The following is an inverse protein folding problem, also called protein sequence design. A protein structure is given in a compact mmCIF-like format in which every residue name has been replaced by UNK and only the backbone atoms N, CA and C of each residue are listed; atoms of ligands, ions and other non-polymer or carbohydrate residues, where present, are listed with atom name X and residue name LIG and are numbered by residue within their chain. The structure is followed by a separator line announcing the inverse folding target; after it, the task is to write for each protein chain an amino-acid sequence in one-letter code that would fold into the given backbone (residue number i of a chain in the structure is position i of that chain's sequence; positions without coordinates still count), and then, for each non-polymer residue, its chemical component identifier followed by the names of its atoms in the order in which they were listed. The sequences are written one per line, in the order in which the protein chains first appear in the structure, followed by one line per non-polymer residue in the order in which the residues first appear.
data_IF_668618330704
#
_entry.id   IF_668618330704
#
_cell.length_a   1.000
_cell.length_b   1.000
_cell.length_c   1.000
_cell.angle_alpha   90.00
_cell.angle_beta   90.00
_cell.angle_gamma   90.00
#
_symmetry.space_group_name_H-M   'P 1'
#
loop_
_entity.id
_entity.type
_entity.pdbx_description
1 polymer ?
#
# COMPACT_ATOMS: atom_id res chain seq x y z
N UNK A 1 14.42 11.32 -2.92
CA UNK A 1 13.80 10.41 -2.56
C UNK A 1 13.68 8.91 -3.65
N UNK A 2 14.35 8.22 -3.91
CA UNK A 2 13.95 6.93 -4.98
C UNK A 2 13.75 5.57 -4.44
N UNK A 3 12.49 5.79 -4.07
CA UNK A 3 12.22 4.73 -3.07
C UNK A 3 11.58 3.70 -4.00
N UNK A 4 12.12 2.50 -4.11
CA UNK A 4 11.67 1.63 -5.13
C UNK A 4 10.18 0.57 -4.58
N UNK A 5 9.27 0.86 -4.81
CA UNK A 5 7.64 0.12 -4.40
C UNK A 5 7.42 -0.64 -5.08
N UNK A 6 8.21 -1.15 -6.43
CA UNK A 6 7.89 -2.30 -7.05
C UNK A 6 7.67 -3.68 -6.06
N UNK A 7 9.04 -3.90 -5.39
CA UNK A 7 8.63 -4.93 -3.96
C UNK A 7 7.50 -5.38 -3.15
N UNK A 8 6.16 -3.85 -3.19
CA UNK A 8 5.34 -4.05 -2.47
C UNK A 8 4.68 -5.06 -3.41
N UNK A 9 4.41 -4.64 -4.72
CA UNK A 9 3.50 -5.48 -5.88
C UNK A 9 3.51 -6.64 -5.51
N UNK A 10 4.56 -7.01 -5.50
CA UNK A 10 4.74 -8.64 -4.67
C UNK A 10 4.10 -8.91 -3.59
N UNK A 11 4.07 -8.34 -2.52
CA UNK A 11 3.22 -8.59 -1.26
C UNK A 11 1.92 -8.47 -1.33
N UNK A 12 1.23 -7.35 -1.92
CA UNK A 12 -0.18 -7.39 -2.15
C UNK A 12 -0.56 -8.50 -3.18
N UNK A 13 0.35 -8.88 -4.16
CA UNK A 13 -0.20 -10.31 -5.13
C UNK A 13 -0.14 -11.48 -4.29
N UNK A 14 0.36 -11.77 -3.56
CA UNK A 14 0.93 -13.10 -2.35
C UNK A 14 -0.21 -12.87 -1.59
N UNK A 15 -0.74 -11.54 -1.31
CA UNK A 15 -1.87 -11.41 -0.31
C UNK A 15 -3.44 -11.56 -0.60
N UNK A 16 -3.41 -12.04 -2.45
CA UNK A 16 -4.74 -11.35 -2.46
C UNK A 16 -5.49 -9.92 -2.77
N UNK A 17 -4.55 -9.16 -2.41
CA UNK A 17 -5.16 -7.67 -2.86
C UNK A 17 -4.98 -7.12 -4.05
N UNK A 18 -6.50 -7.03 -4.39
CA UNK A 18 -6.77 -6.39 -6.07
C UNK A 18 -6.73 -4.78 -5.88
N UNK A 19 -7.16 -4.25 -6.80
CA UNK A 19 -7.37 -2.79 -6.56
C UNK A 19 -8.49 -2.21 -5.65
N UNK A 20 -9.70 -2.80 -5.14
CA UNK A 20 -11.11 -2.35 -4.65
C UNK A 20 -10.39 -3.03 -3.30
N UNK A 21 -9.60 -4.17 -2.96
CA UNK A 21 -9.01 -3.96 -1.43
C UNK A 21 -8.28 -2.86 -1.03
N UNK A 22 -7.02 -2.58 -2.36
CA UNK A 22 -6.33 -1.60 -2.02
C UNK A 22 -6.88 -0.36 -1.87
N UNK A 23 -7.80 0.13 -2.52
CA UNK A 23 -8.64 1.14 -2.17
C UNK A 23 -9.20 1.51 -0.41
N UNK A 24 -8.97 0.32 -0.13
CA UNK A 24 -9.55 0.38 1.68
C UNK A 24 -8.46 -0.15 2.69
N UNK A 25 -7.35 0.01 2.04
CA UNK A 25 -6.30 -1.02 2.90
C UNK A 25 -5.96 0.47 4.35
N UNK A 26 -5.62 -0.45 5.14
CA UNK A 26 -5.18 0.46 6.62
C UNK A 26 -3.86 0.27 6.52
N UNK A 27 -3.15 0.87 7.48
CA UNK A 27 -1.96 1.00 8.13
C UNK A 27 -1.81 -0.51 8.43
N UNK A 28 -2.55 -0.81 9.31
CA UNK A 28 -2.42 -2.19 10.31
C UNK A 28 -2.41 -3.25 9.11
N UNK A 29 -3.14 -3.15 8.27
CA UNK A 29 -2.95 -4.30 6.67
C UNK A 29 -1.29 -4.48 5.99
N UNK A 30 -1.00 -2.60 5.67
CA UNK A 30 0.57 -2.53 5.55
C UNK A 30 1.37 -2.96 6.42
N UNK A 31 1.21 -3.26 7.65
CA UNK A 31 2.30 -3.79 8.65
C UNK A 31 1.97 -5.51 8.41
N UNK A 32 0.87 -5.88 8.58
CA UNK A 32 0.52 -7.69 8.27
C UNK A 32 1.15 -7.81 6.83
N UNK A 33 1.90 -6.81 5.55
CA UNK A 33 1.87 -6.89 4.75
C UNK A 33 3.55 -7.12 4.99
N UNK A 34 3.86 -6.82 5.57
CA UNK A 34 5.37 -6.25 6.25
C UNK A 34 6.10 -4.96 5.50
N UNK A 35 5.20 -4.11 5.49
CA UNK A 35 5.45 -2.89 5.03
C UNK A 35 5.54 -2.46 6.04
N UNK A 36 6.47 -2.13 7.11
CA UNK A 36 6.76 -1.65 8.13
C UNK A 36 7.04 -0.04 8.36
N UNK A 37 7.52 0.43 7.64
CA UNK A 37 8.78 1.99 7.10
C UNK A 37 7.18 2.47 6.88
N UNK A 38 7.10 3.42 8.27
CA UNK A 38 6.10 4.48 8.12
C UNK A 38 5.71 5.69 7.06
N UNK A 39 7.47 6.01 6.43
CA UNK A 39 6.93 6.95 5.06
C UNK A 39 6.10 6.42 4.16
N UNK A 40 6.92 5.06 4.00
CA UNK A 40 6.23 4.07 2.78
C UNK A 40 4.87 4.29 3.28
N UNK A 41 4.40 3.48 4.34
CA UNK A 41 3.12 3.48 4.69
C UNK A 41 2.40 4.66 4.33
N UNK A 42 2.46 5.84 4.67
CA UNK A 42 1.88 7.58 4.40
C UNK A 42 1.97 7.37 2.47
N UNK A 43 3.24 7.40 2.39
CA UNK A 43 2.77 7.36 0.49
C UNK A 43 1.68 6.27 -0.03
N UNK A 44 1.83 5.44 0.88
CA UNK A 44 0.87 3.95 -0.02
C UNK A 44 -0.71 4.54 0.18
N UNK A 45 -0.69 5.16 1.68
CA UNK A 45 -1.93 5.66 1.76
C UNK A 45 -2.61 6.89 1.12
N UNK A 46 -1.42 7.92 1.37
CA UNK A 46 -1.80 8.76 0.06
C UNK A 46 -2.10 9.02 -1.14
N UNK A 47 -1.67 7.84 -1.69
CA UNK A 47 -1.69 7.40 -3.38
C UNK A 47 -3.20 7.02 -3.20
N UNK A 48 -3.23 5.92 -2.66
CA UNK A 48 -4.47 5.18 -2.50
C UNK A 48 -5.72 6.46 -2.13
N UNK A 49 -5.51 7.02 -1.59
CA UNK A 49 -7.12 8.15 -1.10
C UNK A 49 -6.95 8.97 -2.39
N UNK A 50 -5.48 9.70 -2.73
CA UNK A 50 -5.96 10.36 -4.08
C UNK A 50 -6.96 9.43 -5.03
N UNK A 51 -6.79 8.63 -5.30
CA UNK A 51 -7.20 7.75 -6.29
C UNK A 51 -9.14 8.25 -6.06
N UNK A 52 -9.58 7.86 -4.62
CA UNK A 52 -10.80 7.81 -4.12
C UNK A 52 -10.99 9.12 -4.65
N UNK A 53 -10.18 10.46 -5.02
CA UNK A 53 -10.79 12.05 -5.15
C UNK A 53 -11.17 12.05 -6.30
N UNK A 54 -10.84 11.30 -7.73
CA UNK A 54 -11.20 11.66 -8.57
C UNK A 54 -12.35 10.35 -9.27
#
# INVERSE_FOLDING_TARGET
LNYNFLIYGEHFERAKINGEKLLNITRQKLNELGIIQTDHQDIILKAVANINKK
#
